data_IF_699180752606
#
_entry.id   IF_699180752606
#
_cell.length_a   1.000
_cell.length_b   1.000
_cell.length_c   1.000
_cell.angle_alpha   90.00
_cell.angle_beta   90.00
_cell.angle_gamma   90.00
#
_symmetry.space_group_name_H-M   'P 1'
#
loop_
_entity.id
_entity.type
_entity.pdbx_description
1 polymer ?
#
# COMPACT_ATOMS: atom_id res chain seq x y z
N UNK A 1 23.46 37.32 29.09
CA UNK A 1 24.00 36.99 27.08
C UNK A 1 24.70 38.09 27.14
N UNK A 2 25.92 37.50 26.58
CA UNK A 2 26.77 38.15 25.72
C UNK A 2 26.51 39.05 24.81
N UNK A 3 27.07 40.02 24.38
CA UNK A 3 27.00 40.90 23.12
C UNK A 3 27.09 40.04 21.69
N UNK A 4 28.23 39.06 21.58
CA UNK A 4 28.58 38.66 20.49
C UNK A 4 26.92 37.32 20.57
N UNK A 5 26.03 37.00 21.63
CA UNK A 5 24.88 36.26 21.75
C UNK A 5 23.88 36.70 21.43
N UNK A 6 24.15 38.04 21.61
CA UNK A 6 22.80 38.77 21.21
C UNK A 6 22.95 38.87 19.61
N UNK A 7 23.93 39.21 19.28
CA UNK A 7 24.45 39.51 18.31
C UNK A 7 24.17 38.45 16.83
N UNK A 8 24.19 37.53 17.67
CA UNK A 8 23.69 35.64 16.60
C UNK A 8 22.80 35.45 16.62
N UNK A 9 22.10 36.02 17.46
CA UNK A 9 20.39 35.55 17.87
C UNK A 9 19.92 36.39 17.25
N UNK A 10 20.16 37.70 16.71
CA UNK A 10 19.69 39.08 15.98
C UNK A 10 19.50 38.33 14.44
N UNK A 11 21.24 38.01 14.20
CA UNK A 11 21.02 37.49 12.87
C UNK A 11 20.14 36.14 12.41
N UNK A 12 20.22 35.09 13.98
CA UNK A 12 19.29 34.08 13.50
C UNK A 12 18.14 34.43 13.43
N UNK A 13 17.06 35.39 14.24
CA UNK A 13 16.04 36.01 13.93
C UNK A 13 16.00 36.86 12.25
N UNK A 14 17.18 37.67 12.34
CA UNK A 14 16.81 38.16 10.88
C UNK A 14 16.69 37.34 9.37
N UNK A 15 17.26 35.98 9.70
CA UNK A 15 17.94 34.69 8.84
C UNK A 15 16.46 34.11 8.66
N UNK A 16 16.12 34.15 10.10
CA UNK A 16 14.32 33.14 10.12
C UNK A 16 12.84 34.32 9.50
N UNK A 17 13.46 35.33 9.54
CA UNK A 17 12.55 36.45 9.09
C UNK A 17 12.30 36.62 7.82
N UNK A 18 13.46 36.25 6.70
CA UNK A 18 13.79 36.22 5.02
C UNK A 18 13.51 35.17 4.69
N UNK A 19 13.34 33.63 5.61
CA UNK A 19 13.03 32.23 5.20
C UNK A 19 11.67 32.25 4.31
N UNK A 20 11.42 31.34 3.40
CA UNK A 20 10.09 31.47 2.68
C UNK A 20 9.97 29.85 2.95
N UNK A 21 8.34 29.87 3.70
CA UNK A 21 7.46 28.77 3.97
C UNK A 21 8.11 27.28 3.55
N UNK A 22 7.89 26.20 3.92
CA UNK A 22 8.59 24.97 3.14
C UNK A 22 7.40 24.69 2.11
N UNK A 23 7.55 24.03 1.38
CA UNK A 23 7.06 23.07 -0.05
C UNK A 23 6.51 22.04 0.42
N UNK A 24 4.81 22.23 0.59
CA UNK A 24 3.97 20.85 0.89
C UNK A 24 3.58 19.94 -0.38
N UNK A 25 4.06 18.88 -1.28
CA UNK A 25 3.48 18.19 -1.95
C UNK A 25 2.68 16.87 -1.47
N UNK A 26 1.41 17.18 -1.61
CA UNK A 26 -0.23 16.65 -1.23
C UNK A 26 0.22 15.30 -1.38
N UNK A 27 0.90 14.66 -2.64
CA UNK A 27 0.41 12.96 -2.81
C UNK A 27 1.87 12.41 -1.43
N UNK A 28 2.35 13.40 -1.05
CA UNK A 28 3.68 13.06 0.00
C UNK A 28 3.38 12.63 1.24
N UNK A 29 2.73 14.83 1.82
CA UNK A 29 2.76 15.20 3.30
C UNK A 29 1.57 14.49 3.38
N UNK A 30 0.60 13.87 3.25
CA UNK A 30 -0.87 13.31 3.69
C UNK A 30 -0.61 13.13 5.02
N UNK A 31 -1.27 13.44 6.11
CA UNK A 31 -1.26 12.73 7.53
C UNK A 31 -1.77 11.25 7.77
N UNK A 32 -0.43 10.29 8.29
CA UNK A 32 -0.02 9.09 8.62
C UNK A 32 0.98 8.22 7.17
N UNK A 33 1.05 8.86 6.46
CA UNK A 33 1.85 8.47 4.77
C UNK A 33 3.32 9.30 5.32
N UNK A 34 4.06 7.96 5.43
CA UNK A 34 5.50 8.00 5.70
C UNK A 34 6.48 8.18 4.09
N UNK A 35 5.40 8.46 3.21
CA UNK A 35 6.19 8.01 1.61
C UNK A 35 7.46 9.37 1.83
N UNK A 36 8.32 8.62 1.15
CA UNK A 36 9.55 9.61 0.72
C UNK A 36 9.66 10.31 -0.44
N UNK A 37 8.76 10.13 -1.46
CA UNK A 37 8.71 10.10 -2.93
C UNK A 37 7.51 10.20 -3.67
N UNK A 38 7.78 9.67 -4.98
CA UNK A 38 6.64 10.24 -5.90
C UNK A 38 7.00 8.66 -7.16
N UNK A 39 5.59 7.93 -6.89
CA UNK A 39 5.62 6.62 -7.86
C UNK A 39 5.09 6.41 -9.04
N UNK A 40 4.99 4.72 -9.55
CA UNK A 40 4.08 4.78 -10.69
C UNK A 40 3.08 4.89 -10.60
N UNK A 41 1.96 5.50 -9.40
CA UNK A 41 0.40 5.62 -9.39
C UNK A 41 0.84 7.33 -9.70
N UNK A 42 1.68 8.29 -9.42
CA UNK A 42 1.37 9.46 -9.63
C UNK A 42 2.46 9.92 -10.90
N UNK A 43 2.94 9.07 -11.25
CA UNK A 43 4.21 9.53 -12.53
C UNK A 43 3.94 8.87 -13.61
N UNK A 44 3.11 7.35 -13.72
CA UNK A 44 2.57 6.82 -14.89
C UNK A 44 2.08 7.72 -15.99
N UNK A 45 0.75 8.61 -15.63
CA UNK A 45 0.00 9.03 -16.45
C UNK A 45 1.28 10.55 -16.60
N UNK A 46 1.91 10.95 -17.81
CA UNK A 46 2.47 11.80 -17.63
C UNK A 46 1.86 13.46 -17.79
N UNK A 47 0.70 13.68 -17.45
CA UNK A 47 0.30 14.52 -17.53
C UNK A 47 -0.95 14.77 -15.91
N UNK A 48 -0.74 13.89 -15.39
CA UNK A 48 -1.08 13.60 -13.82
C UNK A 48 -0.85 14.97 -13.12
N UNK A 49 -1.19 15.54 -12.66
CA UNK A 49 -0.73 17.03 -11.91
C UNK A 49 -0.33 16.23 -10.51
N UNK A 50 0.94 16.69 -9.91
CA UNK A 50 1.11 16.70 -8.70
C UNK A 50 0.71 17.96 -8.03
N UNK A 51 0.05 17.77 -7.22
CA UNK A 51 -0.22 19.51 -6.64
C UNK A 51 0.83 19.73 -5.37
N UNK A 52 1.17 20.78 -5.24
CA UNK A 52 2.13 21.56 -4.34
C UNK A 52 2.00 22.78 -3.72
N UNK A 53 2.12 23.44 -2.40
CA UNK A 53 1.49 24.34 -1.80
C UNK A 53 2.54 25.10 -1.09
N UNK A 54 2.37 26.24 -0.76
CA UNK A 54 3.62 26.69 0.03
C UNK A 54 2.83 28.17 0.95
N UNK A 55 2.75 28.16 2.21
CA UNK A 55 2.26 29.14 2.41
C UNK A 55 2.81 30.56 2.77
N UNK A 56 1.96 32.07 2.27
CA UNK A 56 2.65 32.70 1.74
C UNK A 56 3.47 33.56 2.57
N UNK A 57 4.59 34.12 2.76
CA UNK A 57 5.22 34.80 4.10
C UNK A 57 4.83 35.93 3.83
N UNK A 58 4.91 36.84 5.06
CA UNK A 58 4.40 38.08 5.68
C UNK A 58 4.98 39.11 4.76
N UNK A 59 5.60 39.07 3.99
CA UNK A 59 6.38 40.45 3.12
C UNK A 59 6.11 39.47 1.40
N UNK A 60 5.09 39.93 0.97
CA UNK A 60 4.52 39.66 -0.66
C UNK A 60 4.09 41.13 -1.19
N UNK A 61 3.98 41.44 -2.39
CA UNK A 61 3.58 42.30 -3.12
C UNK A 61 3.10 42.04 -4.91
N UNK A 62 1.60 42.48 -4.80
CA UNK A 62 1.05 42.16 -5.63
C UNK A 62 1.82 42.80 -7.26
N UNK A 63 1.62 41.13 -8.04
CA UNK A 63 3.16 41.34 -8.91
C UNK A 63 4.36 40.69 -9.03
N UNK A 64 4.27 40.39 -7.68
CA UNK A 64 5.82 39.82 -7.25
C UNK A 64 5.90 38.34 -8.08
N UNK A 65 7.23 37.93 -8.45
CA UNK A 65 7.38 36.90 -9.59
C UNK A 65 7.56 35.75 -9.08
N UNK A 66 6.43 34.55 -9.04
CA UNK A 66 6.75 32.90 -8.59
C UNK A 66 6.71 32.01 -9.66
N UNK A 67 8.33 31.69 -9.23
CA UNK A 67 8.96 30.41 -9.99
C UNK A 67 8.98 29.39 -9.25
N UNK A 68 8.85 28.39 -9.65
CA UNK A 68 8.41 26.45 -8.61
C UNK A 68 9.88 25.77 -10.35
N UNK A 69 10.78 25.53 -9.60
CA UNK A 69 11.99 24.90 -9.67
C UNK A 69 12.05 23.32 -9.69
N UNK A 70 12.52 22.66 -10.61
CA UNK A 70 12.74 20.71 -10.34
C UNK A 70 13.96 20.72 -10.98
N UNK A 71 14.89 20.12 -10.31
CA UNK A 71 15.56 19.56 -10.53
C UNK A 71 16.39 18.03 -10.00
N UNK A 72 17.51 17.61 -10.95
CA UNK A 72 18.09 16.32 -10.24
C UNK A 72 19.47 16.64 -9.57
N UNK A 73 19.87 17.61 -10.06
CA UNK A 73 20.95 17.73 -9.39
C UNK A 73 20.82 18.77 -7.78
N UNK A 74 21.46 17.73 -6.66
CA UNK A 74 21.01 18.48 -5.31
C UNK A 74 21.79 19.84 -4.79
N UNK A 75 20.89 20.94 -4.86
CA UNK A 75 21.65 22.31 -4.57
C UNK A 75 22.65 22.24 -3.45
N UNK A 76 23.98 23.00 -3.49
CA UNK A 76 25.01 22.91 -2.89
C UNK A 76 24.42 23.49 -1.32
N UNK A 77 23.48 24.19 -1.89
CA UNK A 77 23.19 25.20 0.05
C UNK A 77 21.95 24.80 0.23
N UNK A 78 21.14 25.42 1.45
CA UNK A 78 19.62 25.67 1.58
C UNK A 78 19.63 26.59 2.36
N UNK A 79 18.51 27.47 2.06
CA UNK A 79 17.74 27.89 0.47
C UNK A 79 19.09 27.84 -0.71
N UNK A 80 18.57 26.97 -1.91
CA UNK A 80 19.57 27.98 -2.88
C UNK A 80 20.07 29.12 -3.13
N UNK A 81 21.19 29.29 -3.78
CA UNK A 81 21.47 30.46 -3.77
C UNK A 81 20.85 31.36 -5.06
N UNK A 82 21.40 30.41 -6.26
CA UNK A 82 20.53 31.06 -7.58
C UNK A 82 19.77 29.56 -8.24
N UNK A 83 18.93 29.82 -8.81
CA UNK A 83 18.37 28.94 -9.34
C UNK A 83 18.44 28.76 -10.77
N UNK A 84 19.44 27.68 -11.61
CA UNK A 84 18.96 27.74 -12.42
C UNK A 84 17.55 27.92 -13.60
N UNK A 85 18.30 28.82 -14.88
CA UNK A 85 17.18 29.13 -15.51
C UNK A 85 16.49 28.24 -16.59
N UNK A 86 16.51 27.10 -16.56
CA UNK A 86 16.42 26.10 -17.82
C UNK A 86 15.85 25.06 -16.78
N UNK A 87 15.73 25.06 -15.27
CA UNK A 87 14.92 23.77 -14.14
C UNK A 87 13.80 24.51 -13.86
N UNK A 88 13.47 26.06 -14.33
CA UNK A 88 12.07 26.32 -13.85
C UNK A 88 11.23 25.77 -14.41
N UNK A 89 10.05 25.01 -14.36
CA UNK A 89 9.18 24.54 -14.70
C UNK A 89 7.59 25.17 -14.59
N UNK A 90 7.27 26.11 -13.89
CA UNK A 90 6.36 26.68 -13.62
C UNK A 90 6.72 28.08 -13.51
N UNK A 91 5.73 29.29 -13.68
CA UNK A 91 5.91 30.44 -13.86
C UNK A 91 4.35 31.73 -13.68
N UNK A 92 4.38 32.10 -12.22
CA UNK A 92 3.09 32.95 -12.61
C UNK A 92 3.30 34.56 -11.58
N UNK A 93 2.68 35.96 -11.84
CA UNK A 93 2.67 36.85 -11.15
C UNK A 93 1.56 36.80 -10.25
N UNK A 94 2.12 36.89 -8.65
CA UNK A 94 0.92 36.99 -7.73
C UNK A 94 0.01 37.98 -7.97
N UNK A 95 -1.43 37.16 -8.19
CA UNK A 95 -2.99 38.00 -7.89
C UNK A 95 -3.22 38.25 -6.81
N UNK A 96 -4.21 39.19 -6.80
CA UNK A 96 -4.88 39.61 -5.53
C UNK A 96 -5.50 38.45 -5.05
N UNK A 97 -6.51 37.60 -5.62
CA UNK A 97 -7.12 35.82 -5.29
C UNK A 97 -5.68 35.27 -4.29
N UNK A 98 -4.39 34.94 -4.46
CA UNK A 98 -3.96 33.93 -4.38
C UNK A 98 -3.69 34.80 -2.35
N UNK A 99 -3.31 36.20 -2.79
CA UNK A 99 -2.96 36.83 -1.64
C UNK A 99 -3.96 36.75 -0.40
N UNK A 100 -5.15 37.10 -1.20
CA UNK A 100 -6.17 36.90 0.05
C UNK A 100 -6.38 34.90 0.44
N UNK A 101 -6.25 34.45 -0.37
CA UNK A 101 -6.14 32.99 0.13
C UNK A 101 -4.95 32.50 1.50
N UNK A 102 -3.85 33.39 0.95
CA UNK A 102 -2.69 33.05 1.88
C UNK A 102 -1.49 32.14 1.53
N UNK A 103 -2.16 31.45 0.16
CA UNK A 103 -1.29 30.45 0.18
C UNK A 103 -0.65 30.17 -1.70
N UNK A 104 0.53 30.12 -1.73
CA UNK A 104 1.06 29.87 -3.20
C UNK A 104 0.13 28.16 -3.79
N UNK A 105 0.01 28.06 -5.12
CA UNK A 105 -0.26 26.80 -5.42
C UNK A 105 0.83 26.65 -6.64
N UNK A 106 0.45 25.16 -6.61
CA UNK A 106 1.77 24.83 -7.81
C UNK A 106 1.19 23.35 -8.59
N UNK A 107 1.24 22.81 -9.42
CA UNK A 107 1.29 21.72 -9.78
C UNK A 107 2.41 21.00 -11.09
N UNK A 108 3.03 20.25 -10.83
CA UNK A 108 4.19 19.44 -11.25
C UNK A 108 3.61 18.15 -12.83
N UNK A 109 3.89 18.16 -13.64
CA UNK A 109 3.63 16.78 -14.05
C UNK A 109 4.89 15.99 -14.75
N UNK A 110 4.67 14.85 -14.74
CA UNK A 110 6.02 13.78 -15.17
C UNK A 110 7.15 14.72 -16.16
N UNK A 111 5.55 15.24 -17.50
CA UNK A 111 6.15 15.91 -18.71
C UNK A 111 7.03 17.16 -18.45
N UNK A 112 6.23 18.01 -17.45
CA UNK A 112 7.49 19.15 -16.83
C UNK A 112 8.43 18.86 -15.97
N UNK A 113 8.92 18.32 -15.43
CA UNK A 113 9.52 17.54 -14.96
C UNK A 113 10.52 16.73 -15.74
N UNK A 114 10.33 16.71 -16.96
CA UNK A 114 11.24 16.18 -17.95
C UNK A 114 11.75 14.69 -17.75
N UNK A 115 10.65 13.93 -16.89
CA UNK A 115 11.03 12.69 -16.55
C UNK A 115 11.17 11.71 -17.84
N UNK A 116 11.85 10.85 -18.39
CA UNK A 116 11.86 9.83 -19.56
C UNK A 116 10.67 9.15 -19.79
N UNK A 117 9.81 8.68 -20.88
CA UNK A 117 9.12 8.00 -20.84
C UNK A 117 9.57 6.20 -20.69
N UNK A 118 10.99 6.34 -21.16
CA UNK A 118 11.72 4.68 -21.35
C UNK A 118 11.97 3.91 -20.17
N UNK A 119 11.79 5.01 -19.04
CA UNK A 119 11.16 4.59 -17.37
C UNK A 119 10.35 2.88 -17.16
N UNK A 120 8.72 3.62 -17.64
CA UNK A 120 8.01 3.70 -17.65
C UNK A 120 7.50 2.18 -18.58
N UNK A 121 8.59 2.55 -19.64
CA UNK A 121 8.27 1.48 -20.86
C UNK A 121 8.74 0.26 -20.89
N UNK A 122 9.97 0.26 -20.01
CA UNK A 122 10.82 -0.93 -20.16
C UNK A 122 9.69 -1.86 -19.02
N UNK A 123 9.00 -1.43 -17.97
CA UNK A 123 7.94 -2.48 -17.15
C UNK A 123 7.01 -2.85 -17.66
N UNK A 124 6.21 -1.96 -19.22
CA UNK A 124 5.39 -2.34 -20.01
C UNK A 124 5.64 -3.39 -20.91
N UNK A 125 7.25 -3.68 -21.25
CA UNK A 125 7.86 -4.34 -21.94
C UNK A 125 7.46 -5.70 -21.13
N UNK A 126 7.99 -6.03 -19.84
CA UNK A 126 7.79 -6.88 -19.53
C UNK A 126 6.56 -7.62 -19.18
N UNK A 127 5.58 -6.66 -19.70
CA UNK A 127 3.79 -7.59 -19.56
C UNK A 127 3.66 -8.28 -21.14
N UNK A 128 2.26 -8.85 -20.64
CA UNK A 128 1.93 -10.15 -21.92
C UNK A 128 1.38 -8.86 -22.73
N UNK A 129 1.63 -9.10 -24.16
CA UNK A 129 1.37 -8.14 -25.29
C UNK A 129 -0.14 -7.97 -25.52
N UNK A 130 -1.08 -8.16 -25.10
CA UNK A 130 -2.14 -8.32 -24.55
C UNK A 130 -2.83 -7.19 -23.73
N UNK A 131 -1.91 -7.06 -22.99
CA UNK A 131 -1.78 -5.81 -21.67
C UNK A 131 -1.02 -4.16 -21.85
N UNK A 132 -0.22 -4.60 -23.47
CA UNK A 132 0.23 -3.06 -23.72
C UNK A 132 -0.40 -2.12 -24.26
N UNK A 133 -1.59 -2.32 -24.86
CA UNK A 133 -2.74 -1.49 -25.64
C UNK A 133 -2.95 -0.75 -24.76
N UNK A 134 -3.91 -0.98 -23.33
CA UNK A 134 -3.75 0.32 -22.50
C UNK A 134 -2.67 1.64 -22.15
N UNK A 135 -1.72 1.00 -21.72
CA UNK A 135 -0.86 1.96 -21.55
C UNK A 135 0.04 2.55 -22.91
N UNK A 136 -0.41 1.75 -23.69
CA UNK A 136 0.14 2.83 -25.05
C UNK A 136 -0.50 3.59 -25.24
N UNK A 137 -1.65 3.41 -25.21
CA UNK A 137 -3.05 4.62 -25.26
C UNK A 137 -3.04 5.75 -24.16
N UNK A 138 -2.20 5.51 -22.85
CA UNK A 138 -2.28 6.68 -21.83
C UNK A 138 -0.86 6.98 -22.31
N UNK A 139 0.07 6.62 -22.93
CA UNK A 139 1.22 7.41 -23.16
C UNK A 139 0.68 7.95 -24.63
N UNK A 140 -0.18 7.85 -25.48
CA UNK A 140 -0.24 8.25 -26.50
C UNK A 140 0.61 7.85 -27.63
N UNK A 141 0.97 5.98 -27.49
CA UNK A 141 1.88 5.63 -28.27
C UNK A 141 1.59 4.63 -29.54
N UNK A 142 1.70 4.78 -30.18
CA UNK A 142 1.02 3.65 -31.26
C UNK A 142 1.55 2.03 -31.22
N UNK A 143 2.86 2.13 -30.92
CA UNK A 143 3.19 0.52 -30.22
C UNK A 143 5.10 1.14 -29.19
N UNK A 144 5.53 0.00 -28.80
CA UNK A 144 6.37 0.33 -28.00
C UNK A 144 7.63 0.52 -28.54
N UNK A 145 8.18 1.71 -28.44
CA UNK A 145 9.20 2.09 -29.33
C UNK A 145 10.57 1.20 -28.79
N UNK A 146 11.57 1.01 -29.43
CA UNK A 146 13.28 -0.20 -29.57
C UNK A 146 13.46 1.18 -27.94
N UNK A 147 14.28 0.59 -27.02
CA UNK A 147 14.62 1.06 -25.98
C UNK A 147 15.69 1.93 -26.31
N UNK A 148 16.07 2.69 -25.84
CA UNK A 148 17.38 3.32 -26.36
C UNK A 148 18.80 3.09 -25.89
N UNK A 149 19.61 3.06 -26.79
CA UNK A 149 20.67 2.02 -26.28
C UNK A 149 21.46 2.59 -25.29
N UNK A 150 21.21 3.87 -24.42
CA UNK A 150 22.02 4.49 -23.16
C UNK A 150 21.08 4.92 -22.68
N UNK A 151 20.63 4.76 -21.23
CA UNK A 151 20.06 5.04 -20.32
C UNK A 151 20.42 6.31 -19.37
N UNK A 152 19.41 7.60 -19.45
CA UNK A 152 19.83 8.37 -19.03
C UNK A 152 19.94 8.17 -17.16
N UNK A 153 19.13 7.96 -16.41
CA UNK A 153 18.93 7.49 -14.95
C UNK A 153 18.90 6.09 -14.82
N UNK A 154 19.55 5.90 -13.64
CA UNK A 154 18.76 5.01 -13.06
C UNK A 154 18.21 5.10 -12.06
N UNK A 155 17.37 3.88 -11.88
CA UNK A 155 16.33 4.04 -11.19
C UNK A 155 16.50 3.57 -9.52
N UNK A 156 16.39 3.36 -8.76
CA UNK A 156 15.40 4.69 -8.35
C UNK A 156 16.34 6.07 -7.89
N UNK A 157 15.58 7.63 -8.47
CA UNK A 157 16.81 8.37 -8.08
C UNK A 157 16.12 9.46 -7.11
N UNK A 158 16.72 10.94 -6.92
CA UNK A 158 16.62 11.83 -6.25
C UNK A 158 16.12 13.28 -7.18
N UNK A 159 14.72 13.95 -7.15
CA UNK A 159 14.98 15.47 -7.20
C UNK A 159 14.48 15.99 -6.21
N UNK A 160 14.84 17.18 -6.80
CA UNK A 160 14.64 18.56 -5.66
C UNK A 160 13.70 19.48 -6.18
N UNK A 161 12.60 19.92 -5.57
CA UNK A 161 11.55 21.06 -5.77
C UNK A 161 12.08 22.20 -5.15
N UNK A 162 11.94 23.37 -5.21
CA UNK A 162 11.92 24.82 -4.67
C UNK A 162 11.20 25.65 -5.44
N UNK A 163 11.03 26.98 -4.88
CA UNK A 163 10.21 28.01 -4.96
C UNK A 163 10.85 29.02 -4.98
N UNK A 164 10.78 30.41 -5.96
CA UNK A 164 11.49 31.25 -5.88
C UNK A 164 10.01 32.61 -5.44
N UNK A 165 10.34 33.50 -4.90
CA UNK A 165 9.90 35.04 -4.71
C UNK A 165 10.31 35.57 -5.33
N UNK A 166 10.24 36.67 -6.76
CA UNK A 166 11.21 37.91 -6.81
C UNK A 166 10.34 39.09 -6.65
N UNK A 167 10.64 40.13 -6.25
CA UNK A 167 9.72 41.04 -5.81
C UNK A 167 10.87 42.27 -7.19
N UNK A 168 10.30 42.69 -8.60
CA UNK A 168 10.59 43.47 -9.02
C UNK A 168 11.14 44.99 -8.46
N UNK A 169 10.10 45.58 -7.96
CA UNK A 169 10.37 47.05 -6.87
C UNK A 169 11.48 46.92 -6.22
N UNK A 170 11.80 45.55 -5.49
CA UNK A 170 12.75 46.35 -4.35
C UNK A 170 14.39 45.10 -4.68
N UNK A 171 13.89 44.51 -6.26
CA UNK A 171 15.03 43.39 -7.00
C UNK A 171 15.49 42.20 -5.81
N UNK A 172 14.61 42.09 -4.92
CA UNK A 172 15.18 41.21 -4.23
C UNK A 172 14.47 39.95 -4.42
N UNK A 173 15.28 38.69 -4.93
CA UNK A 173 14.72 37.61 -5.15
C UNK A 173 15.13 35.95 -3.41
N UNK A 174 14.11 35.52 -3.14
CA UNK A 174 14.41 34.75 -2.49
C UNK A 174 14.19 33.52 -2.66
N UNK A 175 14.79 32.37 -2.34
CA UNK A 175 14.13 30.66 -2.57
C UNK A 175 13.95 29.65 -1.19
N UNK A 176 13.24 29.22 -1.82
CA UNK A 176 13.06 27.94 -0.37
C UNK A 176 13.79 27.16 -0.44
N UNK A 177 13.89 26.50 0.85
CA UNK A 177 14.15 24.95 1.34
C UNK A 177 13.92 24.51 0.15
N UNK A 178 14.61 23.80 -0.32
CA UNK A 178 14.51 22.65 -1.29
C UNK A 178 13.28 21.42 -0.46
N UNK A 179 12.62 20.80 -1.26
CA UNK A 179 12.20 19.39 -0.53
C UNK A 179 12.69 18.16 -1.61
N UNK A 180 13.91 17.27 -1.00
CA UNK A 180 14.04 16.24 -1.84
C UNK A 180 12.58 15.26 -1.99
N UNK A 181 12.78 14.77 -2.92
CA UNK A 181 11.62 13.53 -3.19
C UNK A 181 12.45 12.33 -4.46
N UNK A 182 12.45 11.35 -3.44
CA UNK A 182 13.04 10.38 -4.22
C UNK A 182 11.49 9.97 -5.40
N UNK A 183 12.42 9.70 -6.48
CA UNK A 183 11.66 9.10 -7.65
C UNK A 183 11.71 7.75 -7.59
N UNK A 184 10.47 6.41 -7.88
CA UNK A 184 10.73 5.32 -7.97
C UNK A 184 9.42 4.79 -9.07
N UNK A 185 10.02 4.71 -10.24
CA UNK A 185 8.88 4.04 -11.16
C UNK A 185 8.52 2.67 -11.10
N UNK A 186 9.85 2.01 -10.33
CA UNK A 186 10.02 0.17 -9.96
C UNK A 186 8.88 0.06 -9.33
N UNK A 187 8.02 -0.71 -9.94
CA UNK A 187 6.80 -1.67 -8.70
C UNK A 187 7.58 -2.32 -8.35
N UNK A 188 7.43 -2.88 -6.75
CA UNK A 188 8.38 -4.08 -6.25
C UNK A 188 7.99 -5.29 -6.81
N UNK A 189 8.69 -6.39 -7.02
CA UNK A 189 8.05 -7.39 -7.76
C UNK A 189 7.24 -7.36 -9.28
N UNK A 190 7.55 -5.98 -10.13
CA UNK A 190 7.26 -5.51 -10.85
C UNK A 190 5.79 -5.36 -11.87
N UNK A 191 5.07 -5.07 -12.81
CA UNK A 191 3.87 -4.64 -12.72
C UNK A 191 3.42 -6.09 -12.93
N UNK A 192 2.18 -6.39 -12.27
CA UNK A 192 1.24 -7.65 -12.18
C UNK A 192 1.12 -8.04 -13.65
N UNK A 193 1.17 -9.11 -14.65
CA UNK A 193 1.28 -9.44 -15.27
C UNK A 193 0.03 -9.83 -15.96
N UNK A 194 -1.17 -10.05 -14.89
CA UNK A 194 -2.70 -10.65 -14.92
C UNK A 194 -3.39 -9.76 -14.14
N UNK A 195 -3.62 -7.95 -14.66
CA UNK A 195 -4.35 -7.37 -13.50
C UNK A 195 -5.82 -7.80 -13.57
N UNK A 196 -6.21 -8.47 -13.77
CA UNK A 196 -7.72 -9.38 -13.73
C UNK A 196 -7.83 -9.95 -12.55
N UNK A 197 -6.63 -10.25 -12.17
CA UNK A 197 -6.53 -11.77 -10.91
C UNK A 197 -5.89 -10.73 -9.67
N UNK A 198 -6.34 -11.62 -9.10
CA UNK A 198 -6.27 -10.55 -7.35
C UNK A 198 -4.43 -10.70 -6.59
N UNK A 199 -3.48 -11.29 -7.47
CA UNK A 199 -2.33 -11.52 -7.15
C UNK A 199 -1.56 -11.15 -8.08
N UNK A 200 -0.13 -10.81 -7.68
CA UNK A 200 1.09 -10.66 -8.81
C UNK A 200 1.57 -11.86 -9.09
N UNK A 201 1.32 -12.50 -10.49
CA UNK A 201 2.40 -13.77 -10.94
C UNK A 201 3.81 -13.32 -10.91
N UNK A 202 4.44 -12.63 -11.04
CA UNK A 202 5.81 -11.89 -11.23
C UNK A 202 6.22 -12.55 -9.57
N UNK A 203 5.73 -12.57 -8.53
CA UNK A 203 5.92 -13.29 -6.98
C UNK A 203 5.91 -14.46 -7.14
N UNK A 204 6.64 -15.00 -6.18
CA UNK A 204 6.81 -16.45 -5.89
C UNK A 204 5.78 -16.73 -4.76
N UNK A 205 5.36 -17.87 -4.29
CA UNK A 205 4.85 -18.19 -3.07
C UNK A 205 5.41 -18.61 -1.62
N UNK A 206 5.21 -17.48 -0.65
CA UNK A 206 5.99 -17.90 0.17
C UNK A 206 5.85 -19.37 0.58
N UNK A 207 7.79 -19.84 0.78
CA UNK A 207 7.86 -21.02 1.97
C UNK A 207 7.91 -21.58 3.19
N UNK A 208 6.78 -21.95 3.63
CA UNK A 208 6.97 -22.30 5.08
C UNK A 208 7.04 -23.39 5.37
N UNK A 209 8.33 -22.99 6.89
CA UNK A 209 8.58 -24.76 7.05
C UNK A 209 8.53 -24.37 8.69
N UNK A 210 7.70 -25.46 9.55
CA UNK A 210 7.59 -26.29 8.55
C UNK A 210 5.78 -25.96 8.30
N UNK A 211 5.10 -26.53 7.24
CA UNK A 211 4.11 -26.66 7.02
C UNK A 211 3.22 -26.84 7.45
N UNK A 212 3.42 -27.83 8.59
CA UNK A 212 2.25 -28.36 9.61
C UNK A 212 3.00 -28.00 10.87
N UNK A 213 2.01 -27.25 11.59
CA UNK A 213 2.32 -26.62 13.08
C UNK A 213 1.36 -27.63 14.28
N UNK A 214 2.43 -27.94 14.99
CA UNK A 214 1.95 -29.40 16.24
C UNK A 214 1.08 -27.68 17.10
N UNK A 215 1.60 -26.98 17.52
CA UNK A 215 0.77 -25.96 18.35
C UNK A 215 1.66 -23.82 18.29
N UNK A 216 0.95 -23.09 18.55
CA UNK A 216 1.43 -21.42 18.37
C UNK A 216 2.86 -21.80 18.45
N UNK A 217 3.52 -22.43 19.49
CA UNK A 217 4.78 -22.14 20.16
C UNK A 217 5.93 -22.71 19.13
N UNK A 218 5.23 -23.82 18.30
CA UNK A 218 6.16 -23.92 17.17
C UNK A 218 7.45 -23.06 16.45
N UNK A 219 8.26 -23.42 16.29
CA UNK A 219 9.61 -22.89 15.50
C UNK A 219 8.94 -22.48 13.54
N UNK A 220 8.65 -21.14 13.27
CA UNK A 220 8.39 -21.30 11.89
C UNK A 220 8.87 -19.90 11.33
N UNK A 221 9.19 -20.56 10.25
CA UNK A 221 10.16 -19.41 9.28
C UNK A 221 9.16 -19.64 7.66
N UNK A 222 8.92 -18.51 7.37
CA UNK A 222 8.84 -18.09 6.13
C UNK A 222 9.98 -18.04 5.62
N UNK A 223 9.81 -18.13 3.97
CA UNK A 223 10.85 -17.54 3.19
C UNK A 223 10.35 -17.26 1.71
N UNK A 224 10.98 -15.99 1.10
CA UNK A 224 10.43 -14.97 0.59
C UNK A 224 11.67 -14.91 -0.27
N UNK A 225 11.88 -15.94 -2.00
CA UNK A 225 12.73 -15.21 -2.78
C UNK A 225 12.78 -13.72 -2.90
N UNK A 226 13.90 -13.50 -3.58
CA UNK A 226 14.04 -12.06 -4.10
C UNK A 226 13.32 -11.72 -5.18
N UNK A 227 12.62 -10.72 -5.33
CA UNK A 227 11.90 -9.97 -6.38
C UNK A 227 12.70 -8.74 -7.26
N UNK A 228 11.63 -8.47 -8.21
CA UNK A 228 12.12 -8.18 -9.12
C UNK A 228 12.15 -6.66 -8.25
N UNK A 229 13.20 -5.74 -8.94
CA UNK A 229 13.19 -4.54 -8.31
C UNK A 229 13.55 -4.00 -6.38
N UNK A 230 13.90 -5.57 -6.06
CA UNK A 230 13.69 -5.52 -4.35
C UNK A 230 15.32 -4.22 -3.89
N UNK A 231 14.60 -3.93 -2.98
CA UNK A 231 15.38 -2.14 -2.65
C UNK A 231 15.67 -2.48 -1.29
N UNK A 232 16.68 -1.58 -0.65
CA UNK A 232 16.62 -0.88 0.75
C UNK A 232 15.83 -0.04 0.59
N UNK A 233 14.76 0.03 2.23
CA UNK A 233 13.39 0.62 2.13
C UNK A 233 12.34 0.23 1.77
N UNK A 234 12.44 -1.00 0.95
CA UNK A 234 11.18 -2.26 1.14
C UNK A 234 10.45 -2.89 2.44
N UNK A 235 9.20 -2.32 2.23
CA UNK A 235 8.61 -3.49 3.41
C UNK A 235 7.91 -4.56 2.94
N UNK A 236 7.61 -5.49 3.29
CA UNK A 236 7.68 -7.03 3.50
C UNK A 236 6.34 -6.90 4.39
N UNK A 237 5.07 -7.23 4.19
CA UNK A 237 3.60 -7.43 5.25
C UNK A 237 3.77 -8.84 4.81
N UNK A 238 3.60 -10.13 5.82
CA UNK A 238 3.00 -10.96 5.85
C UNK A 238 1.76 -11.24 6.03
N UNK A 239 0.93 -11.94 5.50
CA UNK A 239 -0.56 -12.26 6.18
C UNK A 239 -0.58 -13.77 6.30
N UNK A 240 -1.06 -13.88 7.45
CA UNK A 240 -1.11 -15.26 7.78
C UNK A 240 -2.36 -15.05 8.43
N UNK A 241 -3.27 -15.57 7.69
CA UNK A 241 -4.27 -16.01 7.96
C UNK A 241 -5.31 -14.87 7.89
N UNK A 242 -5.00 -13.77 7.40
CA UNK A 242 -5.90 -12.88 7.51
C UNK A 242 -5.17 -11.43 8.87
N UNK A 243 -3.76 -11.91 9.67
CA UNK A 243 -3.17 -11.54 9.90
C UNK A 243 -1.81 -10.94 9.49
N UNK A 244 -2.06 -9.90 9.50
CA UNK A 244 -0.85 -8.90 9.12
C UNK A 244 0.29 -8.58 10.09
N UNK A 245 1.52 -8.86 9.58
CA UNK A 245 2.97 -8.89 9.98
C UNK A 245 3.65 -8.43 9.01
N UNK A 246 4.42 -7.09 9.82
CA UNK A 246 5.32 -6.24 8.96
C UNK A 246 6.76 -6.75 9.17
N UNK A 247 7.28 -7.22 8.30
CA UNK A 247 9.12 -7.51 8.41
C UNK A 247 9.84 -6.42 9.09
N UNK A 248 10.78 -5.97 9.44
CA UNK A 248 11.32 -5.01 9.14
C UNK A 248 11.76 -4.63 8.03
N UNK A 249 11.97 -3.26 7.92
CA UNK A 249 11.83 -2.61 6.60
C UNK A 249 13.82 -2.75 6.20
N UNK A 250 13.62 -3.21 5.07
CA UNK A 250 15.21 -3.95 4.46
C UNK A 250 16.20 -2.66 4.24
N UNK A 251 17.37 -3.50 4.49
CA UNK A 251 18.45 -2.71 4.75
C UNK A 251 19.27 -3.32 3.60
N UNK A 252 20.50 -2.19 3.30
CA UNK A 252 21.00 -2.57 1.87
C UNK A 252 21.66 -4.27 1.99
N UNK A 253 21.70 -4.49 3.28
CA UNK A 253 22.68 -5.98 3.36
C UNK A 253 21.48 -7.05 3.14
N UNK A 254 20.21 -6.85 3.47
CA UNK A 254 18.77 -7.72 2.59
C UNK A 254 18.68 -8.15 1.82
N UNK A 255 19.28 -6.59 0.62
CA UNK A 255 18.63 -6.55 -1.00
C UNK A 255 19.59 -7.60 -1.28
N UNK A 256 21.13 -7.92 -0.97
CA UNK A 256 21.98 -8.96 -1.31
C UNK A 256 21.69 -10.53 -0.61
N UNK A 257 20.92 -10.47 0.22
CA UNK A 257 20.44 -12.05 0.64
C UNK A 257 19.45 -12.48 0.21
N UNK A 258 19.30 -13.51 -0.50
CA UNK A 258 18.19 -14.34 -1.24
C UNK A 258 18.21 -15.51 -0.18
N UNK A 259 17.57 -16.43 0.26
CA UNK A 259 16.04 -15.57 0.40
C UNK A 259 16.15 -14.38 1.35
N UNK A 260 14.80 -13.67 0.93
CA UNK A 260 14.17 -13.30 2.89
C UNK A 260 13.71 -14.13 3.67
N UNK A 261 14.34 -14.18 5.03
CA UNK A 261 13.82 -15.01 5.96
C UNK A 261 13.34 -14.58 7.24
N UNK A 262 11.53 -14.80 7.76
CA UNK A 262 10.84 -14.32 8.03
C UNK A 262 10.67 -15.20 9.52
N UNK A 263 11.34 -14.88 10.98
CA UNK A 263 10.79 -15.77 11.78
C UNK A 263 8.98 -15.36 12.07
N UNK A 264 8.44 -16.12 11.97
CA UNK A 264 6.69 -15.45 12.04
C UNK A 264 7.06 -16.33 13.87
N UNK A 265 6.58 -15.06 14.38
CA UNK A 265 6.13 -14.71 16.16
C UNK A 265 4.98 -16.11 16.31
N UNK A 266 4.96 -16.74 18.32
CA UNK A 266 4.31 -17.35 17.65
C UNK A 266 2.52 -16.38 17.95
N UNK A 267 2.53 -15.19 18.78
CA UNK A 267 1.38 -14.86 18.54
C UNK A 267 0.71 -14.30 16.95
N UNK A 268 1.09 -14.40 15.99
CA UNK A 268 0.64 -13.95 14.41
C UNK A 268 0.57 -15.48 14.49
N UNK A 269 0.46 -16.46 14.73
CA UNK A 269 0.15 -17.75 14.40
C UNK A 269 -1.30 -18.11 15.50
N UNK A 270 -1.05 -17.69 16.55
CA UNK A 270 -2.18 -17.68 17.58
C UNK A 270 -3.61 -16.91 16.92
N UNK A 271 -3.24 -15.95 16.93
CA UNK A 271 -4.23 -14.69 15.77
C UNK A 271 -5.02 -15.29 15.01
N UNK A 272 -3.87 -16.26 13.95
CA UNK A 272 -4.19 -16.72 12.93
C UNK A 272 -5.63 -18.17 12.94
N UNK A 273 -5.53 -18.55 14.10
CA UNK A 273 -6.35 -19.47 14.43
C UNK A 273 -6.01 -20.81 13.68
N UNK A 274 -6.30 -21.96 14.47
CA UNK A 274 -5.97 -23.55 13.92
C UNK A 274 -6.77 -23.85 13.16
N UNK A 275 -6.38 -24.62 11.84
CA UNK A 275 -6.91 -25.61 10.55
C UNK A 275 -5.69 -25.95 9.42
N UNK A 276 -6.74 -26.47 8.80
CA UNK A 276 -6.34 -26.83 7.46
C UNK A 276 -6.78 -26.24 6.25
N UNK A 277 -5.17 -25.67 5.54
CA UNK A 277 -5.26 -24.87 4.39
C UNK A 277 -5.23 -22.98 5.05
N UNK A 278 -4.94 -23.16 5.83
CA UNK A 278 -4.76 -21.64 6.85
C UNK A 278 -3.75 -20.57 5.01
N UNK A 279 -3.99 -20.16 4.74
CA UNK A 279 -3.99 -18.82 3.77
C UNK A 279 -2.47 -18.07 4.00
N UNK A 280 -1.43 -18.95 3.81
CA UNK A 280 -0.02 -17.31 3.82
C UNK A 280 0.30 -16.54 2.90
N UNK A 281 0.34 -15.69 2.26
CA UNK A 281 1.24 -14.65 1.59
C UNK A 281 1.79 -13.51 1.83
N UNK A 282 2.11 -12.60 1.23
CA UNK A 282 2.99 -11.30 1.39
C UNK A 282 2.73 -10.75 0.15
N UNK A 283 2.56 -9.44 0.52
CA UNK A 283 2.75 -8.31 -0.50
C UNK A 283 3.89 -7.28 -0.03
N UNK A 284 4.81 -6.33 -0.67
CA UNK A 284 5.48 -5.50 -0.76
C UNK A 284 5.31 -3.94 -0.73
N UNK A 285 5.50 -2.65 0.16
CA UNK A 285 5.54 -1.42 -0.40
C UNK A 285 7.16 -0.72 -0.62
N UNK A 286 7.05 0.08 -0.95
CA UNK A 286 8.49 0.61 -1.07
C UNK A 286 8.71 1.79 -0.52
N UNK A 287 9.56 2.53 -0.56
CA UNK A 287 9.91 3.78 0.13
C UNK A 287 8.63 5.04 -0.66
N UNK A 288 8.47 4.80 -2.08
CA UNK A 288 7.51 5.88 -2.46
C UNK A 288 6.10 5.01 -2.31
N UNK A 289 5.88 3.84 -1.37
CA UNK A 289 4.57 3.51 -1.31
C UNK A 289 3.93 2.60 -2.82
N UNK A 290 4.76 2.73 -4.09
CA UNK A 290 3.98 1.61 -4.40
C UNK A 290 3.77 -0.10 -4.72
N UNK A 291 3.31 -0.39 -4.95
CA UNK A 291 2.34 -1.90 -4.04
C UNK A 291 2.75 -3.08 -4.96
N UNK A 292 3.16 -3.81 -4.44
CA UNK A 292 3.31 -5.58 -5.45
C UNK A 292 2.11 -6.02 -5.69
N UNK A 293 1.36 -5.58 -5.12
CA UNK A 293 -0.22 -7.09 -5.33
C UNK A 293 0.34 -8.19 -4.42
N UNK A 294 -0.43 -8.97 -3.59
CA UNK A 294 -0.32 -9.93 -2.81
C UNK A 294 0.59 -10.94 -3.94
N UNK A 295 1.30 -11.75 -3.51
CA UNK A 295 2.03 -12.80 -4.19
C UNK A 295 1.17 -13.84 -4.41
N UNK A 296 1.38 -14.98 -4.77
CA UNK A 296 0.74 -16.41 -4.78
C UNK A 296 0.76 -16.91 -3.25
N UNK A 297 -0.31 -17.75 -3.03
CA UNK A 297 -0.67 -18.15 -1.62
C UNK A 297 0.34 -19.57 -1.49
N UNK A 298 0.45 -19.54 0.40
CA UNK A 298 1.14 -20.86 0.53
C UNK A 298 0.08 -21.73 1.38
N UNK A 299 -0.17 -22.33 1.66
CA UNK A 299 -1.01 -23.39 2.89
C UNK A 299 -0.52 -24.17 3.84
N UNK A 300 -1.18 -23.79 5.01
CA UNK A 300 -0.40 -24.27 5.91
C UNK A 300 -1.36 -25.08 7.31
N UNK A 301 -1.19 -25.97 7.88
CA UNK A 301 -2.13 -26.83 8.77
C UNK A 301 -1.58 -25.97 10.10
N UNK A 302 -2.71 -25.86 11.25
CA UNK A 302 -2.18 -26.14 12.48
C UNK A 302 -2.76 -26.27 13.20
N UNK A 303 -2.66 -27.45 13.91
CA UNK A 303 -3.46 -28.02 14.20
C UNK A 303 -3.33 -27.65 16.04
N UNK A 304 -4.96 -27.62 16.46
CA UNK A 304 -5.33 -27.86 17.88
C UNK A 304 -5.95 -28.89 17.99
N UNK A 305 -5.82 -30.08 18.95
CA UNK A 305 -6.47 -31.14 19.18
C UNK A 305 -8.37 -30.83 19.66
N UNK A 306 -8.37 -29.59 20.38
CA UNK A 306 -9.02 -29.10 21.24
C UNK A 306 -10.59 -28.23 20.36
N UNK A 307 -9.64 -27.73 19.05
CA UNK A 307 -10.42 -27.11 17.90
C UNK A 307 -11.72 -27.92 17.68
N UNK A 308 -12.80 -26.77 17.36
CA UNK A 308 -14.27 -27.40 16.92
C UNK A 308 -13.80 -27.65 15.54
N UNK A 309 -15.11 -28.60 14.62
CA UNK A 309 -15.15 -28.04 13.37
C UNK A 309 -15.72 -27.08 12.22
N UNK A 310 -14.89 -26.85 11.81
CA UNK A 310 -14.95 -25.40 10.39
C UNK A 310 -16.20 -25.29 10.50
N UNK A 311 -17.07 -23.88 10.28
CA UNK A 311 -18.45 -23.74 9.74
C UNK A 311 -18.56 -24.14 8.51
N UNK A 312 -19.55 -24.72 7.54
CA UNK A 312 -19.79 -24.79 6.16
C UNK A 312 -20.29 -23.65 5.62
N UNK A 313 -19.66 -23.12 4.56
CA UNK A 313 -20.30 -21.72 3.61
C UNK A 313 -20.86 -22.75 2.58
N UNK A 314 -21.93 -22.39 2.08
CA UNK A 314 -22.95 -22.84 0.91
C UNK A 314 -22.29 -22.29 -0.02
N UNK A 315 -22.06 -22.93 -0.97
CA UNK A 315 -21.19 -22.16 -2.79
C UNK A 315 -20.04 -22.82 -2.29
N UNK A 316 -18.94 -23.17 -1.29
CA UNK A 316 -17.89 -22.98 -1.34
C UNK A 316 -17.18 -24.03 -0.51
N UNK A 317 -17.60 -25.70 -1.06
CA UNK A 317 -17.40 -26.56 -0.31
C UNK A 317 -16.31 -27.65 -0.37
N UNK A 318 -15.38 -27.14 -0.92
CA UNK A 318 -14.12 -27.77 -1.43
C UNK A 318 -12.87 -26.84 -1.72
N UNK A 319 -11.62 -26.91 -1.20
CA UNK A 319 -10.66 -26.37 -1.05
C UNK A 319 -9.82 -26.16 -2.45
N UNK A 320 -9.18 -25.23 -2.93
CA UNK A 320 -9.61 -24.28 -1.98
C UNK A 320 -10.67 -23.59 -1.87
N UNK A 321 -11.08 -23.31 -1.12
CA UNK A 321 -12.23 -22.69 -0.97
C UNK A 321 -12.85 -21.02 -1.03
N UNK A 322 -13.57 -21.11 -2.72
CA UNK A 322 -14.08 -20.13 -3.05
C UNK A 322 -15.39 -19.83 -3.03
N UNK A 323 -15.82 -18.23 -2.43
CA UNK A 323 -17.05 -18.33 -2.85
C UNK A 323 -17.46 -17.61 -4.15
N UNK A 324 -18.44 -17.46 -4.86
CA UNK A 324 -18.39 -16.96 -6.71
C UNK A 324 -19.81 -15.96 -5.75
N UNK A 325 -19.35 -14.99 -5.98
CA UNK A 325 -20.25 -13.66 -5.90
C UNK A 325 -21.76 -13.46 -6.82
N UNK A 326 -20.92 -13.84 -7.95
CA UNK A 326 -22.33 -13.51 -8.79
C UNK A 326 -23.02 -14.68 -9.28
N UNK A 327 -22.42 -15.98 -8.59
CA UNK A 327 -23.57 -16.97 -8.09
C UNK A 327 -24.63 -17.00 -7.14
N UNK A 328 -24.22 -15.97 -6.06
CA UNK A 328 -25.44 -15.37 -5.42
C UNK A 328 -26.63 -14.54 -5.74
N UNK A 329 -26.23 -13.87 -6.88
CA UNK A 329 -27.05 -12.93 -7.47
C UNK A 329 -27.70 -12.06 -6.61
N UNK A 330 -26.71 -11.66 -5.60
CA UNK A 330 -27.33 -10.98 -4.51
C UNK A 330 -27.70 -11.20 -3.07
N UNK A 331 -28.54 -12.54 -2.91
CA UNK A 331 -28.30 -13.19 -1.68
C UNK A 331 -27.36 -13.13 -0.86
N UNK A 332 -27.68 -13.23 0.17
CA UNK A 332 -26.84 -12.91 1.71
C UNK A 332 -26.49 -14.52 1.84
N UNK A 333 -24.55 -14.47 1.98
CA UNK A 333 -23.95 -15.71 2.00
C UNK A 333 -24.27 -16.65 3.27
N UNK A 334 -24.70 -18.22 3.06
CA UNK A 334 -25.47 -18.98 4.01
C UNK A 334 -24.23 -19.76 4.49
N UNK A 335 -24.15 -19.60 5.94
CA UNK A 335 -22.98 -20.38 7.11
C UNK A 335 -23.52 -21.12 7.92
N UNK A 336 -23.13 -22.61 7.76
CA UNK A 336 -23.84 -23.80 8.71
C UNK A 336 -22.87 -23.61 9.34
N UNK A 337 -23.53 -24.32 10.94
CA UNK A 337 -22.70 -24.57 12.20
C UNK A 337 -22.82 -25.84 11.54
N UNK A 338 -22.13 -26.70 11.52
CA UNK A 338 -21.58 -28.31 11.83
C UNK A 338 -22.22 -29.12 13.43
N UNK A 339 -22.50 -29.96 13.15
CA UNK A 339 -23.09 -30.98 14.09
C UNK A 339 -21.75 -31.03 14.72
N UNK A 340 -20.88 -30.77 15.82
CA UNK A 340 -19.62 -30.89 16.25
C UNK A 340 -19.80 -31.72 17.71
N UNK A 341 -18.71 -32.18 17.80
CA UNK A 341 -18.05 -33.53 18.96
C UNK A 341 -18.99 -32.80 20.45
N UNK A 342 -19.44 -33.36 21.26
CA UNK A 342 -19.96 -32.40 22.54
C UNK A 342 -21.09 -31.53 22.41
N UNK A 343 -22.24 -31.49 20.87
CA UNK A 343 -23.02 -30.53 20.98
C UNK A 343 -24.11 -31.34 21.88
N UNK A 344 -24.91 -30.17 22.35
CA UNK A 344 -26.23 -30.05 23.11
C UNK A 344 -26.98 -28.96 22.91
N UNK A 345 -28.64 -29.73 22.80
CA UNK A 345 -29.31 -28.21 22.74
C UNK A 345 -29.41 -27.33 23.71
N UNK A 346 -29.34 -25.93 23.48
CA UNK A 346 -29.39 -25.19 24.22
C UNK A 346 -27.27 -24.60 24.65
N UNK A 347 -26.60 -25.11 23.61
CA UNK A 347 -25.18 -24.42 23.60
C UNK A 347 -25.37 -23.22 22.81
N UNK A 348 -24.59 -21.91 23.38
CA UNK A 348 -24.68 -20.58 22.74
C UNK A 348 -23.61 -20.53 22.23
N UNK A 349 -23.72 -19.96 20.95
CA UNK A 349 -22.77 -19.97 19.67
C UNK A 349 -23.14 -18.63 19.08
N UNK A 350 -21.21 -18.00 19.17
CA UNK A 350 -21.44 -16.94 18.52
C UNK A 350 -20.65 -17.36 17.07
N UNK A 351 -20.91 -17.00 16.20
CA UNK A 351 -20.34 -16.70 14.66
C UNK A 351 -19.22 -15.59 14.56
N UNK A 352 -18.66 -15.66 13.98
CA UNK A 352 -16.91 -14.90 13.20
C UNK A 352 -17.29 -14.83 12.24
N UNK A 353 -16.92 -13.66 11.00
CA UNK A 353 -16.59 -13.33 9.85
C UNK A 353 -15.62 -12.47 10.32
N UNK A 354 -14.50 -12.35 9.26
CA UNK A 354 -13.23 -11.63 9.18
C UNK A 354 -12.61 -11.48 7.77
N UNK A 355 -13.43 -10.44 7.05
CA UNK A 355 -13.06 -10.52 5.55
C UNK A 355 -11.84 -9.29 5.67
N UNK A 356 -11.15 -9.32 4.64
CA UNK A 356 -10.03 -9.26 4.03
C UNK A 356 -9.78 -7.98 2.63
N UNK A 357 -10.14 -7.13 2.31
CA UNK A 357 -10.37 -5.93 0.99
C UNK A 357 -9.16 -6.82 0.12
N UNK A 358 -9.35 -6.96 -1.16
CA UNK A 358 -8.02 -6.93 -2.31
C UNK A 358 -7.09 -5.77 -2.19
N UNK A 359 -7.93 -4.25 -1.30
CA UNK A 359 -6.76 -3.41 -1.41
C UNK A 359 -5.69 -3.84 -0.83
N UNK A 360 -4.27 -2.28 -1.16
CA UNK A 360 -3.36 -2.68 -0.53
C UNK A 360 -2.59 -2.87 0.88
N UNK A 361 -4.00 -2.59 1.58
CA UNK A 361 -3.53 -2.59 2.48
C UNK A 361 -4.45 -3.67 3.95
N UNK A 362 -5.38 -4.35 2.80
CA UNK A 362 -5.92 -5.14 3.12
C UNK A 362 -6.90 -4.75 4.79
N UNK A 363 -7.82 -4.09 4.30
CA UNK A 363 -8.79 -3.18 5.46
C UNK A 363 -9.78 -4.74 5.82
N UNK A 364 -9.60 -4.81 7.37
CA UNK A 364 -10.75 -6.10 7.70
C UNK A 364 -12.12 -5.45 7.72
N UNK A 365 -13.24 -6.55 7.46
CA UNK A 365 -14.33 -5.98 7.43
C UNK A 365 -14.80 -7.20 8.38
N UNK A 366 -15.10 -7.08 9.41
CA UNK A 366 -15.23 -7.75 10.65
C UNK A 366 -17.02 -8.37 10.44
N UNK A 367 -17.81 -8.84 11.47
CA UNK A 367 -18.68 -8.98 11.71
C UNK A 367 -18.92 -10.32 12.47
N UNK A 368 -19.61 -10.01 13.81
CA UNK A 368 -20.06 -10.75 14.75
C UNK A 368 -21.46 -11.04 14.88
N UNK A 369 -21.94 -12.00 14.84
CA UNK A 369 -23.07 -12.21 15.13
C UNK A 369 -23.49 -12.28 16.49
N UNK A 370 -24.66 -12.18 16.95
CA UNK A 370 -24.74 -11.64 18.35
C UNK A 370 -25.20 -13.73 18.70
N UNK A 371 -25.13 -13.72 19.83
CA UNK A 371 -24.67 -14.96 20.73
C UNK A 371 -26.52 -15.62 20.27
N UNK A 372 -26.37 -17.08 20.06
CA UNK A 372 -27.78 -17.56 19.90
C UNK A 372 -27.41 -19.01 20.40
N UNK A 373 -28.21 -19.23 21.18
CA UNK A 373 -28.98 -20.87 21.68
C UNK A 373 -29.26 -21.88 20.49
N UNK A 374 -28.79 -22.79 20.40
CA UNK A 374 -28.85 -23.46 19.30
C UNK A 374 -29.77 -25.09 19.91
N UNK A 375 -30.92 -24.71 19.57
CA UNK A 375 -31.85 -25.51 19.91
C UNK A 375 -32.76 -26.75 18.79
N UNK A 376 -32.15 -26.24 18.09
CA UNK A 376 -32.37 -27.30 15.85
C UNK A 376 -31.75 -26.89 15.01
N UNK A 377 -31.85 -27.44 14.03
CA UNK A 377 -31.32 -27.32 12.83
C UNK A 377 -31.35 -25.72 12.18
N UNK A 378 -32.66 -25.16 12.59
CA UNK A 378 -32.88 -23.37 12.13
C UNK A 378 -31.68 -22.72 12.46
N UNK A 379 -31.51 -22.80 13.78
CA UNK A 379 -30.74 -22.11 14.35
C UNK A 379 -29.21 -22.58 14.30
N UNK A 380 -28.90 -23.42 13.63
CA UNK A 380 -27.44 -23.96 12.90
C UNK A 380 -27.27 -22.80 11.79
N UNK A 381 -28.05 -22.03 10.88
CA UNK A 381 -27.68 -21.16 9.79
C UNK A 381 -27.46 -19.99 10.15
N UNK A 382 -26.53 -19.38 9.91
CA UNK A 382 -26.02 -18.04 9.90
C UNK A 382 -25.92 -17.39 8.39
N UNK A 383 -26.88 -16.07 8.41
CA UNK A 383 -26.64 -15.49 6.99
C UNK A 383 -25.91 -14.23 7.04
N UNK A 384 -24.64 -13.87 6.60
CA UNK A 384 -23.89 -12.87 6.12
C UNK A 384 -24.41 -11.59 4.73
N UNK A 385 -25.05 -10.46 5.36
CA UNK A 385 -25.28 -9.42 4.23
C UNK A 385 -24.80 -9.35 3.12
N UNK A 386 -25.21 -9.45 1.69
CA UNK A 386 -24.40 -9.35 0.39
C UNK A 386 -23.50 -8.70 0.49
N UNK A 387 -23.97 -7.32 0.55
CA UNK A 387 -23.21 -6.13 0.74
C UNK A 387 -21.95 -6.29 1.72
N UNK A 388 -21.97 -7.03 2.48
CA UNK A 388 -20.32 -7.25 3.75
C UNK A 388 -19.48 -8.09 2.96
N UNK A 389 -20.16 -8.79 1.94
CA UNK A 389 -19.46 -10.24 1.32
C UNK A 389 -18.72 -9.37 -0.05
N UNK A 390 -19.44 -8.23 -0.31
CA UNK A 390 -19.19 -7.75 -1.68
C UNK A 390 -18.23 -6.60 -1.57
N UNK A 391 -17.67 -5.99 -0.01
CA UNK A 391 -16.60 -5.27 0.01
C UNK A 391 -15.57 -6.01 0.35
N UNK A 392 -16.24 -7.45 0.04
CA UNK A 392 -14.61 -8.11 0.52
C UNK A 392 -14.13 -8.57 -1.17
N UNK A 393 -14.41 -8.57 -2.29
CA UNK A 393 -14.31 -8.93 -3.45
C UNK A 393 -12.85 -8.76 -3.97
N UNK A 394 -12.48 -10.01 -4.79
CA UNK A 394 -11.02 -10.34 -4.53
C UNK A 394 -10.44 -10.63 -3.34
N UNK A 395 -10.75 -10.23 -2.43
CA UNK A 395 -9.97 -10.86 -1.01
C UNK A 395 -10.11 -12.13 -0.73
N UNK A 396 -9.98 -12.29 0.92
CA UNK A 396 -10.15 -13.23 1.81
C UNK A 396 -11.42 -12.99 2.84
N UNK A 397 -11.74 -14.30 3.37
CA UNK A 397 -12.17 -13.85 4.62
C UNK A 397 -11.92 -15.23 5.56
N UNK A 398 -12.14 -14.98 6.87
CA UNK A 398 -11.81 -16.10 7.72
C UNK A 398 -13.64 -16.39 8.17
N UNK A 399 -13.99 -17.47 8.68
CA UNK A 399 -15.12 -17.58 9.38
C UNK A 399 -14.39 -19.04 9.99
N UNK A 400 -15.45 -18.89 11.33
CA UNK A 400 -15.10 -19.68 12.48
C UNK A 400 -16.32 -19.30 13.73
N UNK A 401 -16.34 -19.48 14.78
CA UNK A 401 -17.30 -19.61 15.75
C UNK A 401 -16.51 -19.97 17.02
N UNK A 402 -17.61 -20.10 18.16
CA UNK A 402 -17.37 -20.17 19.68
C UNK A 402 -18.58 -20.74 20.23
N UNK A 403 -18.56 -21.74 20.51
CA UNK A 403 -19.36 -22.26 21.39
C UNK A 403 -19.20 -22.41 23.37
N UNK A 404 -20.29 -22.47 23.57
CA UNK A 404 -19.87 -22.78 24.89
C UNK A 404 -21.46 -23.27 25.38
N UNK A 405 -20.84 -24.64 25.76
CA UNK A 405 -21.49 -25.63 26.10
C UNK A 405 -22.78 -25.20 26.98
N UNK A 406 -23.93 -25.88 27.16
CA UNK A 406 -24.62 -25.62 28.31
C UNK A 406 -24.20 -26.06 29.41
N UNK A 407 -23.36 -27.18 30.05
CA UNK A 407 -22.58 -28.24 30.86
C UNK A 407 -21.75 -27.39 31.07
N UNK A 408 -21.50 -25.54 30.55
CA UNK A 408 -20.17 -25.25 31.10
C UNK A 408 -18.90 -25.56 30.13
N UNK A 409 -18.07 -24.38 30.17
CA UNK A 409 -16.88 -24.26 29.40
C UNK A 409 -16.63 -23.70 28.26
N UNK A 410 -15.68 -23.76 27.30
CA UNK A 410 -16.20 -22.79 25.85
C UNK A 410 -14.78 -23.65 25.05
N UNK A 411 -15.22 -23.78 23.67
CA UNK A 411 -14.61 -24.28 22.67
C UNK A 411 -14.70 -23.15 21.31
N UNK A 412 -13.85 -22.83 20.86
CA UNK A 412 -13.04 -22.54 19.30
C UNK A 412 -13.17 -23.78 18.01
N UNK A 413 -13.93 -23.19 16.76
CA UNK A 413 -13.57 -24.07 15.61
C UNK A 413 -12.03 -23.72 15.25
N UNK A 414 -11.86 -24.73 14.48
CA UNK A 414 -10.90 -24.24 13.56
C UNK A 414 -11.47 -22.64 12.58
N UNK A 415 -10.66 -22.08 12.04
CA UNK A 415 -11.10 -21.34 10.64
C UNK A 415 -10.94 -21.83 9.74
N UNK A 416 -12.15 -21.30 8.68
CA UNK A 416 -12.29 -21.70 7.51
C UNK A 416 -12.32 -20.27 6.91
N UNK A 417 -10.70 -20.53 5.83
CA UNK A 417 -10.65 -19.39 5.16
C UNK A 417 -10.94 -19.53 3.43
N UNK A 418 -11.67 -18.77 3.46
CA UNK A 418 -12.34 -18.61 1.68
C UNK A 418 -11.78 -17.32 0.58
N UNK A 419 -11.55 -17.69 -0.38
CA UNK A 419 -11.36 -16.35 -1.22
C UNK A 419 -12.79 -16.08 -1.67
N UNK A 420 -12.90 -14.69 -2.10
CA UNK A 420 -14.27 -14.18 -2.65
C UNK A 420 -14.01 -13.47 -4.03
N UNK A 421 -14.36 -14.05 -5.11
CA UNK A 421 -14.38 -14.31 -6.37
C UNK A 421 -15.33 -13.36 -7.42
N UNK A 422 -14.98 -12.54 -8.22
CA UNK A 422 -16.35 -12.53 -9.41
C UNK A 422 -15.09 -13.49 -10.40
N UNK A 423 -16.18 -14.29 -11.16
CA UNK A 423 -15.59 -15.20 -12.00
C UNK A 423 -15.76 -14.11 -13.19
N UNK A 424 -14.83 -14.01 -14.08
CA UNK A 424 -14.87 -13.32 -15.21
C UNK A 424 -16.36 -13.83 -16.13
N UNK A 425 -16.76 -12.69 -16.40
CA UNK A 425 -17.56 -13.15 -17.57
C UNK A 425 -17.01 -13.82 -18.26
N UNK A 426 -17.67 -14.67 -19.09
CA UNK A 426 -17.15 -15.82 -20.31
C UNK A 426 -16.80 -15.47 -21.58
#
# INVERSE_FOLDING_TARGET
MSAEEKFLNQLKVAALADALNPLVISDMDSPGNERKGLGWNELFDPRRLVPMSARLPEVIRLGDEIGLYWTLTKPSTQPPEEGPVDTRIQFYELDQATIDRGWLSFAATRELMKIPDDLVLELVRKLEPEHHPRFLQALKLERLPEPPAVREFPEPFLGYFYYSIYDPNSQNLRFSDYREVLIDLQVPGGLDPKPETPINEFLTAPIVIPSRIETPATPVTVTVDAWDFMQAGDVLTLIWNGVRFDNPVLEEGDVSKDPVVIQVPADVIERGGSGDNLLVFYEIRDQVQNYSRPSPPAYVTVEDPNALEAPEVEGAENPPYRLDLDALNGADVVIILPIYDGYERGDTVTMHWIGLTADADGMQVPYDWPARDINGARDMIFELPFALAALVVNGSANVFYESQPKGGGSGQAIEKTLYLDRRPIP
#
